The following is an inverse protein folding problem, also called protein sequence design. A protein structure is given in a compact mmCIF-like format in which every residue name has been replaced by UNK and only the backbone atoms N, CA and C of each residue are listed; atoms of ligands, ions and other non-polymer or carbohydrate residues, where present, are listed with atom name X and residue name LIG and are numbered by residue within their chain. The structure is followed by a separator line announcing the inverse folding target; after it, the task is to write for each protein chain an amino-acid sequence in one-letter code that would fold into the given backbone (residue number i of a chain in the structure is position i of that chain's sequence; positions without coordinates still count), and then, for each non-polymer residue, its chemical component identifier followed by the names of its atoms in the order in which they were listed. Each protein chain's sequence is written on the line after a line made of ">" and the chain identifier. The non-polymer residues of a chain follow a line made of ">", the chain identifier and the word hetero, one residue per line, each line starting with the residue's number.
data_IF_186761164649
#
_entry.id   IF_186761164649
#
_cell.length_a   1.000
_cell.length_b   1.000
_cell.length_c   1.000
_cell.angle_alpha   90.00
_cell.angle_beta   90.00
_cell.angle_gamma   90.00
#
_symmetry.space_group_name_H-M   'P 1'
#
loop_
_entity.id
_entity.type
_entity.pdbx_description
1 polymer ?
#
# COMPACT_ATOMS: atom_id res chain seq x y z
N UNK A 1 -3.64 23.23 23.22
CA UNK A 1 -3.11 22.57 21.63
C UNK A 1 -4.47 22.77 21.40
N UNK A 2 -4.15 22.90 19.79
CA UNK A 2 -5.09 22.26 18.75
C UNK A 2 -5.18 21.03 18.18
N UNK A 3 -6.16 20.01 18.29
CA UNK A 3 -5.93 18.79 17.41
C UNK A 3 -6.66 18.81 16.58
N UNK A 4 -6.58 17.84 15.67
CA UNK A 4 -7.04 17.77 14.21
C UNK A 4 -7.73 16.65 13.97
N UNK A 5 -9.22 16.08 13.96
CA UNK A 5 -9.53 14.76 14.19
C UNK A 5 -10.14 14.73 12.59
N UNK A 6 -9.53 13.90 12.04
CA UNK A 6 -10.30 13.31 10.24
C UNK A 6 -10.44 11.83 10.77
N UNK A 7 -12.03 12.15 9.72
CA UNK A 7 -12.89 11.13 9.96
C UNK A 7 -12.71 10.25 8.50
N UNK A 8 -11.79 9.15 8.49
CA UNK A 8 -11.45 8.19 7.17
C UNK A 8 -12.70 7.59 7.01
N UNK A 9 -12.94 7.98 5.74
CA UNK A 9 -14.57 6.87 5.22
C UNK A 9 -14.19 6.06 4.30
N UNK A 10 -14.26 4.86 4.42
CA UNK A 10 -13.56 3.98 3.56
C UNK A 10 -15.38 3.17 2.88
N UNK A 11 -15.20 3.51 1.74
CA UNK A 11 -16.53 3.30 0.75
C UNK A 11 -16.03 2.14 -0.24
N UNK A 12 -17.43 1.80 -0.96
CA UNK A 12 -17.06 0.63 -2.14
C UNK A 12 -15.52 1.04 -3.25
N UNK A 13 -14.96 2.30 -3.37
CA UNK A 13 -14.03 2.37 -4.06
C UNK A 13 -12.88 2.01 -3.23
N UNK A 14 -12.78 2.16 -1.54
CA UNK A 14 -11.65 1.52 -0.91
C UNK A 14 -11.59 0.35 -0.49
N UNK A 15 -12.17 -0.37 -1.37
CA UNK A 15 -12.07 -2.06 -0.60
C UNK A 15 -10.77 -2.58 -0.03
N UNK A 16 -9.74 -2.08 -1.13
CA UNK A 16 -8.34 -2.71 -0.70
C UNK A 16 -7.84 -2.18 0.78
N UNK A 17 -8.20 -1.04 1.03
CA UNK A 17 -8.29 -0.73 2.79
C UNK A 17 -9.01 -1.20 3.41
N UNK A 18 -10.17 -1.03 3.22
CA UNK A 18 -11.23 -1.81 3.51
C UNK A 18 -10.82 -3.37 4.30
N UNK A 19 -10.43 -4.26 3.04
CA UNK A 19 -10.02 -5.35 3.62
C UNK A 19 -8.95 -5.95 4.69
N UNK A 20 -7.77 -4.75 4.14
CA UNK A 20 -7.07 -4.46 5.60
C UNK A 20 -7.28 -4.15 6.84
N UNK A 21 -8.09 -3.08 6.63
CA UNK A 21 -8.78 -2.81 8.42
C UNK A 21 -9.24 -4.28 8.79
N UNK A 22 -10.29 -5.00 8.26
CA UNK A 22 -10.74 -5.60 8.56
C UNK A 22 -9.96 -6.59 9.45
N UNK A 23 -8.85 -7.26 9.42
CA UNK A 23 -7.48 -8.32 9.65
C UNK A 23 -7.06 -7.40 10.61
N UNK A 24 -7.07 -6.26 10.46
CA UNK A 24 -6.44 -5.31 11.68
C UNK A 24 -6.99 -6.04 13.51
N UNK A 25 -5.99 -5.90 14.10
CA UNK A 25 -6.11 -5.68 15.66
C UNK A 25 -7.14 -4.45 15.74
N UNK A 26 -8.16 -4.94 16.69
CA UNK A 26 -8.72 -3.67 17.44
C UNK A 26 -8.49 -2.85 18.10
N UNK A 27 -8.73 -1.43 17.16
CA UNK A 27 -8.38 0.00 17.97
C UNK A 27 -6.59 0.05 17.75
N UNK A 28 -6.51 -0.59 16.43
CA UNK A 28 -4.48 -0.03 16.03
C UNK A 28 -4.95 0.70 14.87
N UNK A 29 -6.07 1.14 14.45
CA UNK A 29 -6.08 1.32 13.09
C UNK A 29 -5.64 3.04 13.02
N UNK A 30 -5.95 4.20 13.91
CA UNK A 30 -5.52 5.43 14.23
C UNK A 30 -3.95 5.04 14.52
N UNK A 31 -3.79 4.22 15.03
CA UNK A 31 -1.89 4.36 15.05
C UNK A 31 -0.83 3.85 13.91
N UNK A 32 -2.13 2.83 13.49
CA UNK A 32 -0.77 2.57 11.67
C UNK A 32 -1.51 3.32 11.00
N UNK A 33 -1.90 3.97 10.83
CA UNK A 33 -2.43 5.56 9.66
C UNK A 33 -1.44 6.95 10.28
N UNK A 34 -1.01 6.86 11.07
CA UNK A 34 -0.35 7.90 11.72
C UNK A 34 1.47 6.87 11.05
N UNK A 35 1.78 6.24 11.60
CA UNK A 35 2.82 5.25 10.60
C UNK A 35 3.27 5.07 9.55
N UNK A 36 1.76 4.65 8.68
CA UNK A 36 1.88 4.82 7.29
C UNK A 36 2.31 6.40 6.44
N UNK A 37 1.44 7.60 7.00
CA UNK A 37 1.72 8.70 6.87
C UNK A 37 3.23 8.80 7.12
N UNK A 38 3.68 8.80 8.56
CA UNK A 38 5.29 9.05 8.72
C UNK A 38 6.47 8.57 7.59
N UNK A 39 6.18 7.22 7.50
CA UNK A 39 7.11 6.52 6.72
C UNK A 39 6.97 7.00 5.36
N UNK A 40 5.79 7.33 4.80
CA UNK A 40 5.29 8.07 3.29
C UNK A 40 6.10 9.47 3.07
N UNK A 41 6.00 9.92 4.39
CA UNK A 41 6.73 11.77 4.45
C UNK A 41 8.53 11.49 4.41
N UNK A 42 8.90 10.09 4.53
CA UNK A 42 9.81 10.02 4.07
C UNK A 42 10.22 9.41 2.71
N UNK A 43 9.58 9.32 1.94
CA UNK A 43 9.65 8.45 0.44
C UNK A 43 9.89 7.29 0.97
N UNK A 44 8.98 6.40 2.13
CA UNK A 44 9.14 4.83 2.30
C UNK A 44 7.66 4.12 2.89
N UNK A 45 7.65 3.33 2.60
CA UNK A 45 6.31 2.63 3.25
C UNK A 45 6.31 1.43 4.62
N UNK A 46 5.22 1.98 5.49
CA UNK A 46 5.68 1.34 6.73
C UNK A 46 5.39 0.02 6.35
N UNK A 47 6.23 -1.23 7.05
CA UNK A 47 6.37 -2.46 6.52
C UNK A 47 5.18 -3.43 7.47
N UNK A 48 4.12 -3.31 6.73
CA UNK A 48 2.61 -3.68 7.27
C UNK A 48 2.65 -5.05 7.38
N UNK A 49 3.70 -5.96 7.11
CA UNK A 49 3.97 -7.21 7.09
C UNK A 49 4.32 -8.12 8.51
N UNK A 50 5.01 -7.14 9.28
CA UNK A 50 5.07 -7.09 10.73
C UNK A 50 3.72 -7.49 11.64
N UNK A 51 2.57 -6.62 11.19
CA UNK A 51 1.20 -6.80 12.02
C UNK A 51 -0.03 -7.46 11.47
N UNK A 52 0.18 -7.44 10.07
CA UNK A 52 -0.99 -8.27 9.18
C UNK A 52 0.03 -9.31 8.36
N UNK A 53 -0.69 -10.61 8.33
CA UNK A 53 -0.15 -11.59 7.24
C UNK A 53 -0.88 -11.36 6.19
N UNK A 54 -0.44 -11.39 5.07
CA UNK A 54 -0.21 -10.57 4.04
C UNK A 54 -1.42 -11.99 2.84
N UNK A 55 -1.33 -13.41 3.60
CA UNK A 55 -2.49 -14.47 3.51
C UNK A 55 -3.51 -13.98 3.49
N UNK A 56 -3.94 -13.92 4.84
CA UNK A 56 -5.28 -13.36 5.63
C UNK A 56 -5.83 -11.97 4.61
N UNK A 57 -5.16 -11.34 4.19
CA UNK A 57 -5.42 -10.27 3.25
C UNK A 57 -5.98 -10.69 2.10
N UNK A 58 -5.07 -11.57 1.01
CA UNK A 58 -5.12 -12.43 -0.22
C UNK A 58 -6.81 -12.79 -0.18
N UNK A 59 -7.10 -14.10 1.06
CA UNK A 59 -8.10 -14.30 1.55
C UNK A 59 -9.28 -13.66 1.31
N UNK A 60 -9.11 -12.79 2.57
CA UNK A 60 -10.12 -11.28 2.73
C UNK A 60 -10.56 -11.34 1.02
N UNK A 61 -9.58 -10.80 0.47
CA UNK A 61 -10.09 -10.20 -1.59
C UNK A 61 -10.60 -11.20 -1.73
N UNK A 62 -10.33 -12.70 -1.88
CA UNK A 62 -10.76 -13.49 -2.63
C UNK A 62 -12.30 -13.60 -2.31
N UNK A 63 -12.25 -13.75 -0.74
CA UNK A 63 -14.05 -13.80 -0.78
C UNK A 63 -15.05 -12.72 -0.96
N UNK A 64 -14.46 -11.81 -1.12
CA UNK A 64 -15.64 -10.59 -2.17
C UNK A 64 -16.55 -10.00 -1.33
N UNK A 65 -16.15 -10.51 0.30
CA UNK A 65 -17.53 -10.05 1.43
C UNK A 65 -17.76 -8.48 0.71
N UNK A 66 -18.89 -8.18 0.75
CA UNK A 66 -19.61 -6.72 0.62
C UNK A 66 -19.54 -6.44 2.25
N UNK A 67 -19.14 -5.03 2.21
CA UNK A 67 -18.70 -4.52 3.45
C UNK A 67 -19.88 -3.47 3.31
N UNK A 68 -20.51 -2.93 5.03
CA UNK A 68 -20.82 -1.74 4.67
C UNK A 68 -19.95 -0.54 4.79
N UNK A 69 -20.24 0.88 4.24
CA UNK A 69 -19.05 2.21 3.93
C UNK A 69 -19.20 2.27 5.88
N UNK A 70 -17.72 2.68 6.23
CA UNK A 70 -17.42 2.48 7.02
C UNK A 70 -16.49 3.47 7.79
N UNK A 71 -16.91 4.71 9.04
CA UNK A 71 -15.81 5.67 8.98
C UNK A 71 -15.03 5.66 9.77
N UNK A 72 -13.83 5.62 10.20
CA UNK A 72 -12.37 5.85 11.54
C UNK A 72 -12.36 7.02 11.22
N UNK A 73 -12.28 7.14 13.05
CA UNK A 73 -11.75 8.69 13.09
C UNK A 73 -10.45 8.63 13.38
N UNK A 74 -9.63 8.98 13.15
CA UNK A 74 -8.18 9.67 14.11
C UNK A 74 -7.77 10.94 13.74
N UNK A 75 -7.34 11.01 14.99
CA UNK A 75 -6.98 12.36 15.68
C UNK A 75 -5.43 12.41 15.99
N UNK A 76 -5.28 13.78 14.99
CA UNK A 76 -3.61 14.32 15.19
C UNK A 76 -3.36 15.09 16.16
N UNK A 77 -2.15 15.38 16.72
CA UNK A 77 -2.12 16.63 18.23
C UNK A 77 -0.66 16.82 17.76
N UNK A 78 -0.09 17.75 17.95
CA UNK A 78 1.08 18.29 17.83
C UNK A 78 1.93 17.29 18.16
N UNK A 79 2.09 16.42 18.49
CA UNK A 79 3.14 15.50 19.39
C UNK A 79 3.49 14.36 18.04
N UNK A 80 2.67 14.24 17.53
CA UNK A 80 2.91 13.62 15.89
C UNK A 80 3.19 14.08 14.87
N UNK A 81 4.02 15.78 15.20
CA UNK A 81 4.97 16.07 14.82
C UNK A 81 4.92 16.20 12.91
N UNK A 82 5.99 15.79 12.58
CA UNK A 82 5.90 15.79 10.99
C UNK A 82 4.43 15.58 10.41
N UNK A 83 3.92 14.72 10.94
CA UNK A 83 2.37 13.77 10.35
C UNK A 83 1.57 15.25 10.73
N UNK A 84 1.29 15.59 11.54
CA UNK A 84 0.29 16.80 12.32
C UNK A 84 0.70 17.66 11.00
N UNK A 85 1.90 18.18 10.59
CA UNK A 85 2.33 19.28 10.16
C UNK A 85 1.73 19.48 8.74
N UNK A 86 1.57 17.67 7.94
CA UNK A 86 1.03 17.45 6.72
C UNK A 86 -0.40 17.58 6.77
N UNK A 87 -0.77 16.90 7.93
CA UNK A 87 -2.46 17.20 7.69
C UNK A 87 -2.93 18.47 7.62
N UNK A 88 -2.21 19.02 8.72
CA UNK A 88 -2.79 20.56 8.99
C UNK A 88 -2.68 21.44 7.73
N UNK A 89 -1.52 20.94 6.75
CA UNK A 89 -0.90 21.46 5.82
C UNK A 89 -2.10 21.44 4.20
N UNK A 90 -2.91 20.33 4.78
CA UNK A 90 -4.15 19.78 3.70
C UNK A 90 -5.15 20.45 4.16
N UNK A 91 -6.17 20.80 2.93
CA UNK A 91 -7.47 21.33 2.66
C UNK A 91 -8.33 20.52 3.47
N UNK A 92 -9.03 20.88 4.02
CA UNK A 92 -10.23 19.64 5.13
C UNK A 92 -10.84 18.96 4.21
N UNK A 93 -11.17 19.13 3.01
CA UNK A 93 -12.18 18.09 2.25
C UNK A 93 -11.14 16.91 1.63
N UNK A 94 -9.90 17.18 1.53
CA UNK A 94 -9.08 16.37 0.89
C UNK A 94 -8.42 15.33 1.76
N UNK A 95 -8.23 15.91 3.13
CA UNK A 95 -7.48 14.91 4.34
C UNK A 95 -7.81 13.24 4.10
N UNK A 96 -9.18 13.18 4.01
CA UNK A 96 -9.52 11.73 4.06
C UNK A 96 -9.10 10.91 3.08
N UNK A 97 -9.07 11.36 1.80
CA UNK A 97 -8.52 11.00 0.65
C UNK A 97 -7.01 10.81 0.57
N UNK A 98 -6.39 11.41 0.89
CA UNK A 98 -5.03 11.78 0.97
C UNK A 98 -4.24 10.48 2.01
N UNK A 99 -5.03 10.32 3.09
CA UNK A 99 -4.83 9.14 3.93
C UNK A 99 -5.43 8.10 3.28
N UNK A 100 -5.90 7.89 2.61
CA UNK A 100 -7.02 6.35 2.10
C UNK A 100 -5.75 6.37 0.86
N UNK A 101 -5.08 7.11 -0.03
CA UNK A 101 -4.08 7.14 -1.14
C UNK A 101 -3.31 6.49 -0.68
N UNK A 102 -2.12 7.24 0.46
CA UNK A 102 -1.34 6.25 1.48
C UNK A 102 -1.13 4.90 1.65
N UNK A 103 -2.55 4.89 2.21
CA UNK A 103 -3.01 3.35 2.75
C UNK A 103 -2.69 2.34 2.03
N UNK A 104 -3.53 2.82 0.74
CA UNK A 104 -3.83 1.87 -0.45
C UNK A 104 -2.71 1.40 -1.24
N UNK A 105 -1.79 2.69 -1.31
CA UNK A 105 -0.29 2.53 -1.66
C UNK A 105 0.28 1.66 -0.45
N UNK A 106 0.20 1.73 0.84
CA UNK A 106 1.25 0.93 1.54
C UNK A 106 0.77 -0.08 1.27
N UNK A 107 -0.61 -0.65 1.47
CA UNK A 107 -0.69 -2.22 1.50
C UNK A 107 -0.37 -2.77 0.39
N UNK A 108 -0.26 -2.02 -0.96
CA UNK A 108 0.13 -2.48 -2.47
C UNK A 108 1.46 -2.90 -1.85
N UNK A 109 2.14 -2.11 -1.85
CA UNK A 109 3.83 -2.03 -1.77
C UNK A 109 4.32 -2.72 -0.45
N UNK A 110 3.54 -3.62 0.66
CA UNK A 110 3.95 -4.29 1.56
C UNK A 110 2.88 -5.83 1.65
N UNK A 111 2.39 -5.79 1.37
CA UNK A 111 1.15 -6.74 1.56
C UNK A 111 0.82 -7.63 0.87
N UNK A 112 1.24 -6.91 -1.14
CA UNK A 112 0.71 -7.34 -2.17
C UNK A 112 1.53 -8.03 -3.16
N UNK A 113 3.21 -6.78 -2.96
CA UNK A 113 3.91 -6.83 -4.14
C UNK A 113 4.92 -7.81 -3.07
N UNK A 114 5.15 -9.15 -3.39
CA UNK A 114 6.23 -10.10 -3.09
C UNK A 114 7.90 -9.83 -3.27
N UNK A 115 8.13 -8.40 -3.50
CA UNK A 115 9.58 -8.23 -2.97
C UNK A 115 9.89 -8.39 -1.45
N UNK A 116 10.83 -8.92 -1.59
CA UNK A 116 11.62 -8.68 -0.20
C UNK A 116 12.21 -7.46 -0.11
N UNK A 117 11.87 -6.56 0.70
CA UNK A 117 11.78 -5.08 1.26
C UNK A 117 13.13 -5.04 2.25
N UNK A 118 13.96 -5.88 2.64
CA UNK A 118 15.21 -5.85 2.89
C UNK A 118 15.98 -6.03 1.96
N UNK A 119 16.35 -4.90 1.70
CA UNK A 119 17.86 -4.84 0.79
C UNK A 119 18.86 -5.59 1.86
N UNK A 120 19.71 -6.36 1.60
CA UNK A 120 20.69 -6.93 2.02
C UNK A 120 21.67 -6.20 2.69
N UNK A 121 21.71 -6.06 4.06
CA UNK A 121 22.50 -5.22 4.47
C UNK A 121 24.24 -6.14 4.36
N UNK A 122 24.83 -5.39 3.15
CA UNK A 122 25.85 -5.31 2.95
C UNK A 122 26.85 -5.02 4.08
N UNK A 123 26.55 -5.93 5.47
CA UNK A 123 27.60 -6.08 6.44
C UNK A 123 29.03 -5.93 5.82
N UNK A 124 29.73 -4.82 5.59
CA UNK A 124 30.73 -4.32 4.93
C UNK A 124 31.76 -5.51 5.50
N UNK A 125 32.43 -6.54 4.75
CA UNK A 125 33.70 -6.90 5.89
C UNK A 125 34.54 -5.66 6.04
N UNK A 126 34.79 -5.34 7.10
CA UNK A 126 35.53 -4.17 7.88
C UNK A 126 36.55 -5.22 7.89
N UNK A 127 37.26 -4.91 6.53
CA UNK A 127 38.84 -5.50 6.30
C UNK A 127 39.51 -5.19 7.80
N UNK A 128 39.93 -5.98 8.92
CA UNK A 128 40.68 -5.99 9.81
C UNK A 128 42.23 -6.22 8.92
N UNK A 129 42.83 -4.91 8.66
CA UNK A 129 44.56 -5.22 8.45
C UNK A 129 44.50 -5.21 9.83
N UNK A 130 44.86 -6.38 10.80
CA UNK A 130 46.11 -6.21 11.53
C UNK A 130 47.53 -6.19 10.81
N UNK A 131 48.01 -5.03 10.92
CA UNK A 131 49.41 -4.70 10.67
C UNK A 131 50.41 -6.14 11.28
N UNK A 132 51.01 -6.56 10.56
CA UNK A 132 52.56 -6.80 10.84
C UNK A 132 53.32 -7.86 9.94
N UNK A 133 54.35 -7.86 9.53
CA UNK A 133 55.29 -8.75 8.68
C UNK A 133 54.91 -8.00 7.16
N UNK A 134 56.51 -8.22 6.77
CA UNK A 134 57.67 -8.40 6.49
C UNK A 134 58.30 -7.95 5.62
N UNK A 135 59.97 -7.46 5.28
CA UNK A 135 60.44 -7.63 4.27
C UNK A 135 59.90 -7.64 2.94
N UNK A 136 60.37 -6.44 1.90
CA UNK A 136 61.62 -6.70 0.94
C UNK A 136 61.61 -6.48 -0.39
N UNK A 137 62.57 -5.82 -1.37
CA UNK A 137 62.37 -5.58 -2.59
C UNK A 137 61.11 -4.47 -3.18
N UNK A 138 61.78 -3.51 -4.05
CA UNK A 138 62.52 -3.24 -4.71
C UNK A 138 62.07 -2.64 -6.37
N UNK A 139 63.08 -1.50 -6.65
CA UNK A 139 62.86 -0.77 -8.09
C UNK A 139 61.88 -0.88 -8.90
N UNK A 140 60.98 0.03 -8.91
CA UNK A 140 61.23 0.77 -10.19
C UNK A 140 59.58 1.80 -10.72
N UNK A 141 60.31 3.14 -11.11
CA UNK A 141 59.80 4.20 -11.63
C UNK A 141 58.97 3.10 -13.15
N UNK A 142 57.50 3.84 -13.36
CA UNK A 142 57.80 3.93 -15.22
C UNK A 142 56.45 4.88 -15.15
N UNK A 143 56.75 6.12 -15.68
CA UNK A 143 55.97 7.12 -16.69
C UNK A 143 55.03 6.50 -17.77
N UNK A 144 53.87 6.46 -17.66
CA UNK A 144 53.71 7.05 -19.30
C UNK A 144 51.30 7.65 -19.11
N UNK A 145 52.02 8.69 -19.93
CA UNK A 145 50.85 9.54 -19.79
C UNK A 145 50.56 8.77 -21.43
N UNK A 146 49.24 8.65 -21.60
CA UNK A 146 48.84 9.51 -23.21
C UNK A 146 47.59 9.15 -23.30
N UNK A 147 46.77 10.13 -24.03
CA UNK A 147 45.17 10.07 -23.97
C UNK A 147 44.75 9.37 -25.07
N UNK A 148 43.33 8.73 -25.19
CA UNK A 148 42.70 8.83 -26.46
C UNK A 148 41.22 9.44 -25.69
N UNK A 149 40.60 9.98 -27.19
CA UNK A 149 39.22 10.86 -27.38
C UNK A 149 38.19 10.50 -28.00
N UNK A 150 37.08 10.77 -27.28
CA UNK A 150 35.33 11.24 -27.92
C UNK A 150 34.94 9.59 -28.17
N UNK A 151 33.83 9.38 -27.38
CA UNK A 151 32.58 9.51 -28.31
C UNK A 151 31.31 9.38 -27.14
N UNK A 152 30.54 10.25 -26.77
CA UNK A 152 29.20 10.31 -26.19
C UNK A 152 28.19 9.93 -27.41
N UNK A 153 27.71 8.70 -27.28
CA UNK A 153 26.72 8.13 -28.25
C UNK A 153 25.15 7.95 -27.38
N UNK A 154 24.75 9.26 -27.34
CA UNK A 154 23.17 9.64 -27.50
C UNK A 154 22.32 8.73 -27.93
N UNK A 155 22.04 7.36 -27.39
CA UNK A 155 20.33 7.03 -27.33
C UNK A 155 19.57 6.83 -26.35
N UNK A 156 19.06 7.87 -26.32
CA UNK A 156 17.48 8.25 -25.95
C UNK A 156 16.79 7.50 -25.91
N UNK A 157 16.48 6.66 -25.70
CA UNK A 157 15.12 5.27 -25.52
C UNK A 157 14.60 6.25 -24.47
N UNK A 158 13.15 6.32 -25.13
CA UNK A 158 12.35 7.15 -24.91
C UNK A 158 11.13 6.30 -24.39
N UNK A 159 11.47 5.40 -22.81
CA UNK A 159 10.50 5.09 -22.20
C UNK A 159 9.48 5.48 -21.80
N UNK A 160 8.54 5.26 -23.08
CA UNK A 160 6.78 5.67 -22.71
C UNK A 160 6.16 4.66 -21.61
N UNK A 161 6.47 5.54 -20.63
CA UNK A 161 5.58 4.92 -19.44
C UNK A 161 4.34 5.16 -19.15
N UNK A 162 3.33 4.72 -20.06
CA UNK A 162 1.87 4.65 -20.05
C UNK A 162 1.44 3.37 -19.98
N UNK A 163 1.50 2.86 -18.38
CA UNK A 163 0.68 1.80 -18.66
C UNK A 163 0.23 2.26 -16.88
N UNK A 164 -1.17 2.68 -17.35
CA UNK A 164 -1.83 2.70 -15.70
C UNK A 164 -2.17 1.48 -15.48
N UNK A 165 -1.67 1.25 -14.03
CA UNK A 165 -1.76 -0.35 -13.50
C UNK A 165 -3.23 -0.83 -13.35
N UNK A 166 -3.91 -2.36 -14.04
CA UNK A 166 -4.50 -2.40 -14.36
C UNK A 166 -4.60 -3.59 -13.45
N UNK A 167 -3.84 -4.18 -12.46
CA UNK A 167 -3.21 -5.50 -12.19
C UNK A 167 -4.08 -5.72 -11.09
N UNK A 168 -4.63 -4.82 -10.07
CA UNK A 168 -5.29 -5.55 -9.59
C UNK A 168 -6.46 -5.49 -9.57
N UNK A 169 -7.29 -5.12 -10.82
CA UNK A 169 -8.80 -5.71 -10.79
C UNK A 169 -8.84 -6.49 -11.85
N UNK A 170 -7.78 -7.21 -12.52
CA UNK A 170 -8.07 -8.31 -13.04
C UNK A 170 -8.15 -9.69 -12.18
N UNK A 171 -7.34 -9.29 -10.72
CA UNK A 171 -7.72 -10.63 -9.96
C UNK A 171 -9.56 -11.08 -9.79
N UNK A 172 -10.42 -9.77 -9.81
CA UNK A 172 -11.37 -9.82 -9.47
C UNK A 172 -12.62 -9.79 -10.55
N UNK A 173 -11.64 -10.65 -11.64
CA UNK A 173 -13.02 -10.61 -13.32
C UNK A 173 -12.79 -12.20 -13.63
N UNK A 174 -11.87 -13.19 -13.13
CA UNK A 174 -11.64 -14.61 -13.35
C UNK A 174 -12.61 -15.40 -12.82
N UNK A 175 -14.03 -15.35 -12.37
CA UNK A 175 -15.02 -16.06 -11.71
C UNK A 175 -16.24 -15.53 -12.35
N UNK A 176 -16.65 -15.96 -13.63
CA UNK A 176 -17.95 -16.05 -14.71
C UNK A 176 -17.21 -17.17 -15.61
N UNK A 177 -17.67 -18.38 -15.50
CA UNK A 177 -17.68 -19.02 -16.82
C UNK A 177 -17.72 -20.39 -15.78
N UNK A 178 -19.01 -21.25 -16.67
CA UNK A 178 -19.54 -22.29 -15.89
C UNK A 178 -20.43 -22.45 -14.62
N UNK A 179 -22.10 -23.24 -14.96
CA UNK A 179 -22.66 -23.43 -16.25
C UNK A 179 -24.04 -23.77 -15.65
N UNK A 180 -24.44 -23.19 -16.84
CA UNK A 180 -25.95 -23.61 -16.96
C UNK A 180 -26.63 -24.98 -16.91
N UNK A 181 -27.60 -25.50 -15.97
CA UNK A 181 -28.56 -26.42 -16.21
C UNK A 181 -29.62 -25.96 -15.67
N UNK A 182 -30.94 -26.34 -16.97
CA UNK A 182 -32.16 -26.28 -16.70
C UNK A 182 -32.88 -26.91 -15.99
N UNK A 183 -33.76 -26.07 -15.13
CA UNK A 183 -35.08 -27.09 -14.83
C UNK A 183 -36.31 -26.30 -14.77
N UNK A 184 -36.76 -26.63 -16.00
CA UNK A 184 -38.75 -26.15 -16.26
C UNK A 184 -39.69 -26.50 -15.36
N UNK A 185 -39.90 -25.51 -14.54
CA UNK A 185 -41.78 -25.60 -14.31
C UNK A 185 -42.08 -24.60 -14.02
N UNK A 186 -42.98 -24.17 -14.39
CA UNK A 186 -44.00 -22.60 -14.92
C UNK A 186 -45.28 -22.43 -13.78
N UNK A 187 -45.91 -21.83 -13.87
CA UNK A 187 -46.26 -21.15 -12.74
C UNK A 187 -47.48 -20.74 -12.13
N UNK A 188 -47.76 -20.16 -11.29
CA UNK A 188 -49.40 -19.88 -10.47
C UNK A 188 -49.51 -18.71 -9.87
N UNK A 189 -49.89 -18.02 -10.67
CA UNK A 189 -50.75 -16.61 -9.68
C UNK A 189 -49.97 -15.04 -9.34
N UNK A 190 -50.54 -14.24 -9.97
CA UNK A 190 -50.45 -12.67 -9.72
C UNK A 190 -51.37 -12.58 -8.43
N UNK A 191 -51.51 -11.40 -8.34
CA UNK A 191 -52.34 -10.42 -7.72
C UNK A 191 -51.86 -10.30 -6.14
N UNK A 192 -51.80 -9.23 -5.19
CA UNK A 192 -51.98 -7.78 -5.85
C UNK A 192 -51.27 -7.08 -4.49
N UNK A 193 -51.38 -5.69 -4.36
CA UNK A 193 -51.39 -5.04 -3.39
C UNK A 193 -52.25 -4.50 -2.39
N UNK A 194 -51.18 -4.72 -0.98
CA UNK A 194 -52.59 -3.95 -0.13
C UNK A 194 -51.77 -3.53 1.07
N UNK A 195 -51.59 -2.23 1.12
CA UNK A 195 -51.62 -1.54 2.33
C UNK A 195 -52.31 -2.00 3.77
N UNK A 196 -51.78 -2.11 4.97
CA UNK A 196 -52.87 -1.54 6.16
C UNK A 196 -51.75 -1.19 7.03
N UNK A 197 -52.12 -0.49 7.28
CA UNK A 197 -51.69 0.77 8.96
C UNK A 197 -52.70 -0.33 9.67
N UNK A 198 -52.14 -0.33 10.89
CA UNK A 198 -53.43 -0.69 12.00
C UNK A 198 -52.54 0.16 13.03
N UNK A 199 -53.52 1.16 13.98
CA UNK A 199 -53.44 1.68 14.92
C UNK A 199 -53.84 0.49 15.83
N UNK A 200 -53.70 1.14 17.46
CA UNK A 200 -53.76 0.83 18.52
C UNK A 200 -53.49 -0.56 18.93
N UNK A 201 -53.05 -0.76 19.95
CA UNK A 201 -52.61 -1.26 21.79
C UNK A 201 -52.45 -0.53 22.69
#
# INVERSE_FOLDING_TARGET
>A
MSSITVGVYLGKKDRLVRYWYEILPKGQFPMLVKYCIQSYLRNNYFPLQSICDARTLKEQIQMRSEYVPTQRNVTFTPEDGPVYQWIKSLESGYRSEEIKNILKETVIHTLLNDQPMYPPRHIGQATFASGTAGMDSGYQQHYAEEAQKVTPLLKRDHVMMDEAYPAWEKLATHGKDHEETEIKREPANAQGFSHLVNYLG
#
